data_IF_715072322342
#
_entry.id   IF_715072322342
#
_cell.length_a   1.000
_cell.length_b   1.000
_cell.length_c   1.000
_cell.angle_alpha   90.00
_cell.angle_beta   90.00
_cell.angle_gamma   90.00
#
_symmetry.space_group_name_H-M   'P 1'
#
loop_
_entity.id
_entity.type
_entity.pdbx_description
1 polymer ?
#
# COMPACT_ATOMS: atom_id res chain seq x y z
N UNK A 1 -5.80 -10.48 -20.72
CA UNK A 1 -6.46 -9.36 -20.08
C UNK A 1 -6.30 -8.38 -20.95
N UNK A 2 -6.06 -8.29 -22.55
CA UNK A 2 -6.50 -7.60 -23.64
C UNK A 2 -7.18 -6.93 -24.25
N UNK A 3 -8.44 -7.83 -23.83
CA UNK A 3 -9.43 -7.62 -24.82
C UNK A 3 -10.49 -6.06 -23.92
N UNK A 4 -10.46 -5.73 -22.86
CA UNK A 4 -11.25 -4.98 -22.40
C UNK A 4 -10.84 -3.48 -22.94
N UNK A 5 -8.99 -3.19 -23.03
CA UNK A 5 -8.51 -1.88 -23.41
C UNK A 5 -9.24 -1.43 -25.06
N UNK A 6 -9.36 -2.84 -25.66
CA UNK A 6 -9.42 -2.92 -27.15
C UNK A 6 -10.64 -2.47 -27.27
N UNK A 7 -11.63 -2.68 -26.45
CA UNK A 7 -12.57 -2.33 -26.46
C UNK A 7 -13.45 -1.21 -26.00
N UNK A 8 -12.80 -0.21 -24.87
CA UNK A 8 -12.94 1.05 -24.85
C UNK A 8 -11.82 1.68 -25.44
N UNK A 9 -11.03 1.74 -26.11
CA UNK A 9 -10.44 2.80 -27.12
C UNK A 9 -11.81 2.88 -28.42
N UNK A 10 -12.27 1.55 -29.10
CA UNK A 10 -13.27 1.32 -29.61
C UNK A 10 -14.16 2.24 -29.48
N UNK A 11 -14.73 2.13 -28.02
CA UNK A 11 -16.04 3.06 -27.75
C UNK A 11 -15.54 4.41 -27.87
N UNK A 12 -14.25 4.75 -27.45
CA UNK A 12 -14.15 6.53 -27.60
C UNK A 12 -14.33 6.76 -28.86
N UNK A 13 -13.26 6.36 -29.45
CA UNK A 13 -13.10 6.31 -31.48
C UNK A 13 -14.75 6.48 -32.12
N UNK A 14 -15.08 5.65 -31.77
CA UNK A 14 -17.22 5.64 -31.96
C UNK A 14 -17.84 6.61 -31.66
N UNK A 15 -17.74 7.03 -29.95
CA UNK A 15 -18.30 8.31 -29.69
C UNK A 15 -17.83 9.98 -30.53
N UNK A 16 -16.52 9.75 -30.71
CA UNK A 16 -15.71 10.80 -31.32
C UNK A 16 -16.42 10.49 -32.62
N UNK A 17 -16.26 9.96 -33.69
CA UNK A 17 -16.93 9.64 -35.05
C UNK A 17 -18.28 10.19 -35.11
N UNK A 18 -19.26 9.48 -33.86
CA UNK A 18 -20.65 10.22 -34.01
C UNK A 18 -21.15 11.73 -33.55
N UNK A 19 -19.43 12.15 -32.92
CA UNK A 19 -19.83 13.39 -32.46
C UNK A 19 -19.31 14.22 -33.77
N UNK A 20 -18.31 13.75 -34.27
CA UNK A 20 -18.21 14.98 -35.54
C UNK A 20 -19.11 14.64 -36.86
N UNK A 21 -19.56 13.14 -37.04
CA UNK A 21 -20.95 13.33 -37.79
C UNK A 21 -21.69 14.27 -37.47
N UNK A 22 -22.72 14.56 -36.13
CA UNK A 22 -23.24 15.07 -35.70
C UNK A 22 -23.58 16.71 -36.04
N UNK A 23 -21.87 17.14 -35.75
CA UNK A 23 -21.79 18.62 -35.71
C UNK A 23 -21.45 18.67 -37.57
N UNK A 24 -20.94 18.13 -38.44
CA UNK A 24 -21.03 18.50 -39.29
C UNK A 24 -22.51 18.46 -40.51
N UNK A 25 -23.56 17.79 -39.69
CA UNK A 25 -24.46 18.07 -39.94
C UNK A 25 -25.46 18.88 -39.26
N UNK A 26 -24.90 19.83 -38.32
CA UNK A 26 -25.64 20.90 -37.91
C UNK A 26 -24.72 21.74 -38.69
N UNK A 27 -23.79 21.93 -39.00
CA UNK A 27 -23.00 23.06 -40.22
C UNK A 27 -23.97 23.08 -41.71
N UNK A 28 -24.02 22.05 -42.05
CA UNK A 28 -24.67 21.52 -43.29
C UNK A 28 -26.16 22.14 -42.71
N UNK A 29 -27.10 22.04 -41.86
CA UNK A 29 -28.43 22.96 -41.70
C UNK A 29 -28.19 24.10 -41.07
N UNK A 30 -27.37 24.59 -40.66
CA UNK A 30 -27.06 26.22 -40.24
C UNK A 30 -27.73 27.38 -41.36
N UNK A 31 -28.13 26.67 -42.23
CA UNK A 31 -28.77 27.95 -43.74
C UNK A 31 -29.80 27.70 -43.73
N UNK A 32 -30.62 26.31 -43.17
CA UNK A 32 -31.68 26.21 -43.58
C UNK A 32 -33.02 26.58 -42.74
N UNK A 33 -33.68 27.40 -42.76
CA UNK A 33 -34.44 27.82 -41.58
C UNK A 33 -36.15 27.33 -42.36
N UNK A 34 -36.78 26.43 -40.94
CA UNK A 34 -37.76 26.37 -41.24
C UNK A 34 -38.93 27.21 -40.66
N UNK A 35 -39.58 27.74 -40.92
CA UNK A 35 -40.31 28.80 -40.10
C UNK A 35 -41.56 27.42 -39.97
N UNK A 36 -41.73 26.59 -38.88
CA UNK A 36 -42.64 26.35 -38.15
C UNK A 36 -43.07 26.61 -36.63
N UNK A 37 -44.84 27.22 -36.87
CA UNK A 37 -45.18 27.93 -35.74
C UNK A 37 -45.99 27.00 -34.75
N UNK A 38 -45.19 26.71 -33.52
CA UNK A 38 -45.74 25.52 -32.37
C UNK A 38 -44.67 25.87 -31.61
N UNK A 39 -44.82 25.22 -30.05
CA UNK A 39 -43.42 25.57 -29.45
C UNK A 39 -42.14 24.43 -29.53
N UNK A 40 -41.33 24.93 -29.39
CA UNK A 40 -40.16 23.93 -29.89
C UNK A 40 -39.54 23.38 -28.33
N UNK A 41 -39.29 22.37 -28.77
CA UNK A 41 -38.42 21.71 -27.45
C UNK A 41 -37.02 21.60 -27.79
N UNK A 42 -35.96 22.44 -26.98
CA UNK A 42 -34.56 22.11 -27.31
C UNK A 42 -33.63 21.09 -26.30
N UNK A 43 -33.37 20.32 -26.49
CA UNK A 43 -32.25 19.27 -25.52
C UNK A 43 -30.68 19.42 -25.80
N UNK A 44 -30.72 20.62 -24.75
CA UNK A 44 -28.71 20.72 -24.49
C UNK A 44 -28.17 20.31 -23.87
N UNK A 45 -27.75 19.28 -24.59
CA UNK A 45 -26.33 18.42 -24.26
C UNK A 45 -25.34 18.96 -23.84
N UNK A 46 -24.97 18.95 -22.47
CA UNK A 46 -23.59 19.91 -22.56
C UNK A 46 -22.36 18.82 -21.41
N UNK A 47 -21.24 18.98 -21.89
CA UNK A 47 -20.47 17.98 -22.05
C UNK A 47 -19.40 19.30 -21.12
N UNK A 48 -19.10 19.05 -19.66
CA UNK A 48 -18.16 19.40 -19.17
C UNK A 48 -16.88 18.80 -19.04
N UNK A 49 -15.84 18.92 -19.11
CA UNK A 49 -14.69 18.47 -19.05
C UNK A 49 -14.62 18.09 -17.30
N UNK A 50 -14.95 16.88 -16.82
CA UNK A 50 -14.56 16.31 -15.61
C UNK A 50 -13.42 17.00 -14.94
N UNK A 51 -13.13 18.13 -14.53
CA UNK A 51 -11.89 18.79 -13.55
C UNK A 51 -11.75 17.62 -12.34
N UNK A 52 -10.14 16.91 -12.86
CA UNK A 52 -9.27 15.94 -12.23
C UNK A 52 -9.59 16.48 -10.24
N UNK A 53 -10.59 15.64 -10.32
CA UNK A 53 -10.88 15.63 -8.64
C UNK A 53 -9.02 15.53 -7.75
N UNK A 54 -8.55 16.59 -7.27
CA UNK A 54 -7.80 15.97 -6.45
C UNK A 54 -7.86 15.39 -5.48
N UNK A 55 -8.60 14.39 -4.88
CA UNK A 55 -9.18 13.74 -4.16
C UNK A 55 -8.29 12.64 -4.12
N UNK A 56 -7.74 12.24 -2.66
CA UNK A 56 -7.03 10.95 -2.23
C UNK A 56 -7.09 9.68 -2.46
N UNK A 57 -6.32 9.07 -3.83
CA UNK A 57 -6.88 8.35 -3.97
C UNK A 57 -6.75 6.90 -3.34
N UNK A 58 -7.85 5.72 -4.07
CA UNK A 58 -7.33 4.44 -3.18
C UNK A 58 -6.18 3.94 -3.50
N UNK A 59 -5.27 3.36 -2.70
CA UNK A 59 -4.20 2.57 -2.73
C UNK A 59 -4.95 1.57 -3.59
N UNK A 60 -5.08 0.86 -4.57
CA UNK A 60 -5.55 -0.46 -4.97
C UNK A 60 -4.22 -1.50 -5.64
N UNK A 61 -4.26 -2.52 -5.51
CA UNK A 61 -3.46 -3.20 -5.51
C UNK A 61 -2.24 -3.18 -6.70
N UNK A 62 -3.31 -3.27 -7.68
CA UNK A 62 -2.43 -2.93 -8.81
C UNK A 62 -1.40 -1.79 -8.83
N UNK A 63 -2.13 -0.53 -8.23
CA UNK A 63 -1.21 0.39 -8.06
C UNK A 63 -0.09 0.62 -6.90
N UNK A 64 -0.05 -0.18 -5.88
CA UNK A 64 0.61 -0.57 -4.92
C UNK A 64 1.92 -1.27 -6.00
N UNK A 65 1.23 -2.39 -6.41
CA UNK A 65 2.43 -2.88 -7.32
C UNK A 65 3.14 -2.05 -8.55
N UNK A 66 2.29 -1.23 -8.77
CA UNK A 66 3.25 -0.03 -10.27
C UNK A 66 4.01 1.05 -9.33
N UNK A 67 3.89 1.43 -8.24
CA UNK A 67 4.99 2.23 -6.91
C UNK A 67 5.44 1.37 -6.72
N UNK A 68 5.54 0.21 -6.34
CA UNK A 68 6.51 -0.85 -5.44
C UNK A 68 7.91 -0.69 -6.58
N UNK A 69 7.16 -1.06 -7.97
CA UNK A 69 8.43 -0.93 -8.86
C UNK A 69 8.95 0.03 -9.32
N UNK A 70 7.96 1.48 -9.25
CA UNK A 70 8.78 2.66 -9.59
C UNK A 70 9.98 3.04 -8.16
N UNK A 71 9.61 2.65 -7.25
CA UNK A 71 10.19 2.82 -5.83
C UNK A 71 11.01 2.06 -5.96
N UNK A 72 11.37 0.72 -6.43
CA UNK A 72 12.51 -0.23 -6.48
C UNK A 72 13.61 0.51 -7.71
N UNK A 73 13.14 1.25 -8.67
CA UNK A 73 14.25 1.66 -9.63
C UNK A 73 14.64 2.72 -9.29
N UNK A 74 14.14 3.45 -8.16
CA UNK A 74 14.48 4.60 -7.58
C UNK A 74 15.44 4.43 -6.75
N UNK A 75 15.62 3.64 -6.13
CA UNK A 75 16.26 3.06 -5.08
C UNK A 75 17.89 2.29 -5.75
N UNK A 76 17.44 1.91 -6.78
CA UNK A 76 18.22 1.35 -7.75
C UNK A 76 19.28 2.12 -8.29
N UNK A 77 19.11 3.64 -8.52
CA UNK A 77 19.18 4.23 -8.91
C UNK A 77 20.07 5.27 -7.74
N UNK A 78 19.70 5.26 -6.47
CA UNK A 78 20.38 5.80 -5.28
C UNK A 78 20.14 5.02 -4.41
N UNK A 79 21.75 4.87 -4.44
CA UNK A 79 22.33 3.12 -3.26
C UNK A 79 22.69 4.12 -1.64
N UNK A 80 22.90 5.35 -1.52
CA UNK A 80 23.11 5.83 -0.80
C UNK A 80 21.61 5.95 0.21
N UNK A 81 20.72 5.85 -0.50
CA UNK A 81 19.01 5.82 0.38
C UNK A 81 18.77 4.11 0.75
N UNK A 82 19.33 4.10 1.89
CA UNK A 82 18.39 2.51 2.15
C UNK A 82 17.19 2.95 3.61
N UNK A 83 16.52 1.74 2.16
CA UNK A 83 15.25 2.21 3.03
C UNK A 83 14.63 0.41 3.36
N UNK A 84 14.04 0.42 4.91
CA UNK A 84 14.04 -1.29 5.05
C UNK A 84 12.08 -1.14 4.55
N UNK A 85 12.25 -2.53 4.70
CA UNK A 85 10.89 -3.05 4.16
C UNK A 85 9.57 -2.62 4.63
N UNK A 86 9.80 -2.11 6.48
CA UNK A 86 8.43 -1.86 6.64
C UNK A 86 7.99 -0.41 6.19
N UNK A 87 9.24 0.21 6.23
CA UNK A 87 9.49 1.68 5.45
C UNK A 87 8.90 1.95 4.11
N UNK A 88 9.43 0.92 3.33
CA UNK A 88 9.22 0.83 2.01
C UNK A 88 7.73 0.00 1.58
N UNK A 89 7.00 -0.49 2.62
CA UNK A 89 5.64 -1.06 2.21
C UNK A 89 4.82 0.29 1.92
N UNK A 90 5.44 1.17 3.63
CA UNK A 90 4.99 2.26 3.57
C UNK A 90 5.03 3.34 3.13
N UNK A 91 5.87 3.10 2.35
CA UNK A 91 5.94 4.19 0.85
C UNK A 91 5.60 4.37 -0.42
N UNK A 92 5.09 3.09 -0.78
CA UNK A 92 4.36 2.29 -1.31
C UNK A 92 3.00 2.65 -1.42
N UNK A 93 2.43 2.28 -0.19
CA UNK A 93 0.96 2.30 -0.08
C UNK A 93 0.76 3.91 -0.02
N UNK A 94 1.91 5.33 0.46
CA UNK A 94 1.57 6.23 0.38
C UNK A 94 1.38 6.80 -0.91
N UNK A 95 2.43 6.47 -2.02
CA UNK A 95 2.27 6.93 -3.54
C UNK A 95 0.99 6.65 -4.11
N UNK A 96 0.86 5.26 -4.18
CA UNK A 96 -0.19 4.78 -4.55
C UNK A 96 -1.40 5.65 -4.67
N UNK A 97 -1.93 6.72 -3.37
CA UNK A 97 -2.85 7.22 -3.24
C UNK A 97 -2.18 8.70 -3.65
N UNK A 98 -1.20 9.04 -3.67
CA UNK A 98 -0.73 10.01 -5.22
C UNK A 98 -1.08 10.67 -6.56
N UNK A 99 -1.81 11.36 -7.47
CA UNK A 99 -2.15 11.78 -8.90
C UNK A 99 -0.91 10.59 -9.42
N UNK A 100 -1.36 9.85 -10.91
CA UNK A 100 -0.52 9.21 -11.31
C UNK A 100 0.42 10.24 -12.50
N UNK A 101 1.14 11.46 -12.11
CA UNK A 101 1.71 12.37 -12.17
C UNK A 101 3.00 12.75 -10.94
N UNK A 102 2.58 12.46 -10.09
CA UNK A 102 3.41 12.35 -8.73
C UNK A 102 5.12 11.74 -9.19
N UNK A 103 6.08 12.66 -9.03
CA UNK A 103 7.46 11.81 -8.80
C UNK A 103 7.75 10.92 -7.46
N UNK A 104 8.30 9.81 -7.65
CA UNK A 104 8.68 9.03 -6.61
C UNK A 104 9.94 10.14 -6.26
N UNK A 105 9.27 10.47 -4.62
CA UNK A 105 10.28 10.93 -3.80
C UNK A 105 10.13 10.24 -2.13
N UNK A 106 11.29 10.77 -1.74
CA UNK A 106 11.42 10.02 -0.26
C UNK A 106 10.74 10.66 0.50
N UNK A 107 9.81 10.07 1.25
CA UNK A 107 8.64 10.79 2.15
C UNK A 107 9.44 11.00 3.42
N UNK A 108 9.41 12.44 3.95
CA UNK A 108 10.15 12.88 5.08
C UNK A 108 8.72 13.41 6.33
N UNK A 109 7.74 11.95 6.23
CA UNK A 109 6.63 12.04 7.39
C UNK A 109 7.21 11.64 8.69
N UNK A 110 6.27 11.80 9.31
CA UNK A 110 6.68 11.78 10.80
C UNK A 110 6.34 9.93 10.99
N UNK A 111 4.91 9.47 10.51
CA UNK A 111 5.26 7.78 10.05
C UNK A 111 5.79 7.21 9.49
N UNK A 112 6.56 7.76 8.38
CA UNK A 112 7.71 7.22 7.62
C UNK A 112 8.99 7.17 8.12
N UNK A 113 9.96 7.94 9.20
CA UNK A 113 10.84 8.06 9.78
C UNK A 113 10.11 6.57 11.32
N UNK A 114 9.14 6.84 11.77
CA UNK A 114 8.71 5.70 12.82
C UNK A 114 8.62 4.45 11.81
N UNK A 115 8.78 4.13 11.00
CA UNK A 115 8.80 2.87 10.47
C UNK A 115 10.17 2.00 9.70
N UNK A 116 10.97 3.89 9.58
CA UNK A 116 12.18 2.97 9.20
C UNK A 116 13.31 2.98 10.61
N UNK A 117 12.59 3.41 11.84
CA UNK A 117 13.11 3.47 12.86
C UNK A 117 12.91 1.51 13.25
N UNK A 118 11.56 1.32 13.01
CA UNK A 118 11.37 -0.17 13.23
C UNK A 118 12.37 -1.02 12.49
N UNK A 119 12.26 -0.65 11.16
CA UNK A 119 13.37 -1.32 10.69
C UNK A 119 14.78 -1.60 10.60
N UNK A 120 14.68 -0.32 11.64
CA UNK A 120 16.28 -0.84 12.22
C UNK A 120 16.45 -1.46 13.52
N UNK A 121 15.17 -1.41 14.45
CA UNK A 121 15.02 -2.61 15.58
C UNK A 121 14.63 -3.71 15.31
N UNK A 122 14.76 -4.41 13.73
CA UNK A 122 14.65 -5.65 13.45
C UNK A 122 15.26 -6.38 12.88
N UNK A 123 16.12 -5.12 11.83
CA UNK A 123 17.45 -5.61 11.92
C UNK A 123 18.86 -6.09 13.28
N UNK A 124 18.74 -5.30 13.93
CA UNK A 124 19.28 -5.87 14.82
C UNK A 124 18.50 -6.95 15.71
N UNK A 125 17.09 -7.08 16.13
CA UNK A 125 17.28 -7.88 16.44
C UNK A 125 17.13 -9.52 15.83
N UNK A 126 17.20 -9.42 14.39
CA UNK A 126 17.57 -10.54 13.71
C UNK A 126 18.92 -10.69 13.72
N UNK A 127 19.75 -10.11 13.89
CA UNK A 127 21.36 -10.46 14.20
C UNK A 127 21.67 -10.97 15.64
N UNK A 128 20.77 -10.36 16.63
CA UNK A 128 21.09 -10.84 18.12
C UNK A 128 20.38 -12.07 18.26
N UNK A 129 19.46 -12.49 17.09
CA UNK A 129 18.72 -13.75 17.29
C UNK A 129 19.41 -14.96 16.64
N UNK A 130 20.91 -14.86 16.22
CA UNK A 130 22.23 -15.68 16.15
C UNK A 130 23.22 -15.79 17.40
N UNK A 131 22.87 -14.89 18.29
CA UNK A 131 23.73 -15.27 19.21
C UNK A 131 23.24 -15.20 21.01
N UNK A 132 22.20 -14.91 21.19
CA UNK A 132 21.64 -15.00 22.50
C UNK A 132 20.95 -16.31 22.58
N UNK A 133 21.22 -17.69 22.36
CA UNK A 133 20.78 -18.84 23.24
C UNK A 133 20.47 -18.84 24.67
N UNK A 134 19.49 -17.93 25.23
CA UNK A 134 19.81 -18.02 26.45
C UNK A 134 18.90 -19.50 27.03
N UNK A 135 20.17 -20.73 27.58
CA UNK A 135 19.31 -21.35 28.09
C UNK A 135 18.79 -20.93 29.52
N UNK A 136 17.17 -21.63 29.52
CA UNK A 136 17.00 -21.27 30.53
C UNK A 136 16.29 -22.71 31.31
N UNK A 137 16.17 -22.41 32.49
CA UNK A 137 16.18 -24.08 33.05
C UNK A 137 14.93 -24.23 33.16
N UNK A 138 13.85 -25.23 33.53
CA UNK A 138 12.66 -25.65 33.60
C UNK A 138 11.98 -26.90 33.96
N UNK A 139 11.71 -26.40 35.02
CA UNK A 139 11.27 -27.79 36.04
C UNK A 139 9.84 -28.90 35.08
N UNK A 140 10.69 -29.91 34.94
CA UNK A 140 9.61 -30.65 34.82
C UNK A 140 9.04 -32.23 35.44
N UNK A 141 7.63 -32.23 35.62
CA UNK A 141 7.37 -33.57 36.26
C UNK A 141 7.19 -34.72 34.88
N UNK A 142 7.75 -35.81 34.55
CA UNK A 142 8.23 -36.72 33.46
C UNK A 142 6.90 -38.06 34.43
N UNK A 143 5.80 -38.47 33.69
CA UNK A 143 5.09 -39.47 34.41
C UNK A 143 4.87 -39.94 35.30
N UNK A 144 4.67 -38.98 36.62
CA UNK A 144 4.80 -38.65 37.98
C UNK A 144 5.76 -39.29 38.55
N UNK A 145 6.95 -39.09 37.76
CA UNK A 145 8.73 -39.15 38.29
C UNK A 145 8.85 -37.29 39.06
N UNK A 146 9.53 -37.72 39.95
CA UNK A 146 10.73 -36.06 40.48
C UNK A 146 10.27 -35.21 39.60
N UNK A 147 10.31 -33.92 39.78
CA UNK A 147 11.15 -32.80 39.47
C UNK A 147 12.48 -32.82 38.63
N UNK A 148 11.96 -32.58 37.46
CA UNK A 148 13.71 -32.14 37.31
C UNK A 148 13.65 -31.46 36.53
N UNK A 149 14.92 -30.52 36.53
CA UNK A 149 15.20 -29.55 35.72
C UNK A 149 16.03 -29.68 34.47
N UNK A 150 15.59 -29.34 33.74
CA UNK A 150 16.08 -29.55 32.34
C UNK A 150 16.33 -27.97 31.28
N UNK A 151 17.45 -27.50 30.97
CA UNK A 151 17.92 -26.69 30.28
C UNK A 151 17.31 -26.61 29.16
N UNK A 152 16.81 -26.06 28.40
CA UNK A 152 15.97 -25.49 26.99
C UNK A 152 16.74 -24.05 26.59
N UNK A 153 16.33 -24.46 25.42
CA UNK A 153 16.78 -22.80 24.67
C UNK A 153 15.48 -22.20 24.83
N UNK A 154 15.54 -21.24 25.35
CA UNK A 154 14.07 -20.01 25.82
C UNK A 154 13.39 -20.37 24.76
N UNK A 155 14.47 -19.60 23.26
CA UNK A 155 14.23 -19.39 22.10
C UNK A 155 13.71 -20.28 21.24
N UNK A 156 13.58 -21.38 20.76
CA UNK A 156 12.98 -22.65 20.38
C UNK A 156 11.56 -22.74 21.34
N UNK A 157 11.66 -22.84 22.50
CA UNK A 157 10.69 -23.04 23.66
C UNK A 157 9.94 -22.22 23.15
N UNK A 158 9.83 -20.62 22.77
CA UNK A 158 8.99 -19.90 22.62
C UNK A 158 8.20 -20.05 20.90
N UNK A 159 9.13 -20.44 19.96
CA UNK A 159 8.98 -20.72 18.91
C UNK A 159 7.59 -21.80 18.66
N UNK A 160 7.89 -22.98 19.61
CA UNK A 160 7.21 -23.68 19.82
C UNK A 160 5.88 -23.69 19.75
N UNK A 161 5.52 -22.59 21.28
CA UNK A 161 4.81 -22.28 21.52
C UNK A 161 4.37 -21.02 21.28
N UNK A 162 4.53 -20.13 20.10
CA UNK A 162 4.10 -19.30 19.44
C UNK A 162 4.43 -17.80 19.72
N UNK A 163 5.40 -17.78 20.77
CA UNK A 163 5.22 -16.54 21.28
C UNK A 163 6.46 -15.66 21.04
N UNK A 164 6.38 -14.37 21.14
CA UNK A 164 8.05 -13.59 20.98
C UNK A 164 8.78 -13.65 21.38
N UNK A 165 9.90 -13.95 20.94
CA UNK A 165 11.81 -13.71 21.42
C UNK A 165 12.10 -13.22 22.16
N UNK A 166 11.49 -11.70 22.01
CA UNK A 166 12.06 -10.59 22.90
C UNK A 166 11.24 -10.46 24.09
N UNK A 167 12.00 -10.46 25.34
CA UNK A 167 11.14 -9.65 26.58
C UNK A 167 10.39 -8.71 26.36
N UNK A 168 9.34 -8.71 26.73
CA UNK A 168 8.02 -7.63 26.63
C UNK A 168 7.95 -6.59 27.96
N UNK A 169 8.93 -7.13 29.00
CA UNK A 169 8.78 -6.80 30.29
C UNK A 169 10.09 -6.15 30.52
N UNK A 170 11.24 -6.06 29.63
CA UNK A 170 12.85 -5.45 29.70
C UNK A 170 12.58 -4.40 28.65
N UNK A 171 11.49 -4.59 27.34
CA UNK A 171 11.21 -2.97 26.94
C UNK A 171 10.13 -2.11 27.15
N UNK A 172 9.61 -2.00 28.51
CA UNK A 172 9.20 -0.77 29.25
C UNK A 172 7.59 -1.36 28.82
N UNK A 173 6.87 -2.10 28.28
CA UNK A 173 5.43 -2.68 27.71
C UNK A 173 4.40 -3.12 28.93
N UNK A 174 5.45 -3.93 30.10
CA UNK A 174 4.71 -3.98 31.33
C UNK A 174 5.53 -3.93 32.42
N UNK A 175 5.84 -2.76 32.66
CA UNK A 175 6.40 -2.22 33.34
C UNK A 175 5.56 -2.01 35.30
N UNK A 176 4.86 -3.24 35.27
CA UNK A 176 3.80 -2.55 36.28
C UNK A 176 3.35 -4.26 36.82
N UNK A 177 4.03 -5.16 35.80
CA UNK A 177 3.52 -6.27 35.95
C UNK A 177 4.33 -6.78 37.26
N UNK A 178 3.90 -7.47 38.57
CA UNK A 178 4.22 -7.72 40.17
C UNK A 178 3.94 -9.14 39.81
N UNK A 179 4.60 -10.52 39.65
CA UNK A 179 4.22 -11.93 39.64
C UNK A 179 3.47 -11.75 41.10
N UNK A 180 2.69 -12.52 41.33
CA UNK A 180 1.81 -13.37 42.84
C UNK A 180 3.39 -13.85 43.41
N UNK A 181 3.80 -13.41 44.84
CA UNK A 181 4.46 -14.13 45.74
C UNK A 181 3.95 -15.44 45.98
#
# INVERSE_FOLDING_TARGET
>A
MALSKYDSVRQEAILEAKSTCKTSAARANDHKQKTSDGPFVVHVLMYAAKEARHGIRRATPARIAETTEAIDTYLAERPDARVGDIARTHWAISQARQPGDASVSILESAPFRKMQHLDTMSTSHQEDRGADSVLGTLTMELNGSRDMQLAVNVSELRTLLGLPNYSLITEGMVSHFQPPS
#
